data_IF_100881779168
#
_entry.id   IF_100881779168
#
_cell.length_a   1.000
_cell.length_b   1.000
_cell.length_c   1.000
_cell.angle_alpha   90.00
_cell.angle_beta   90.00
_cell.angle_gamma   90.00
#
_symmetry.space_group_name_H-M   'P 1'
#
loop_
_entity.id
_entity.type
_entity.pdbx_description
1 polymer ?
#
# COMPACT_ATOMS: atom_id res chain seq x y z
N UNK A 1 2.56 -25.72 5.75
CA UNK A 1 3.36 -25.42 5.40
C UNK A 1 3.90 -24.65 4.58
N UNK A 2 3.49 -25.18 3.62
CA UNK A 2 4.21 -24.82 1.89
C UNK A 2 3.35 -23.95 1.51
N UNK A 3 1.78 -23.12 1.90
CA UNK A 3 0.93 -21.69 1.73
C UNK A 3 2.23 -20.47 2.59
N UNK A 4 2.39 -20.95 3.29
CA UNK A 4 3.20 -19.83 4.32
C UNK A 4 4.34 -19.48 3.53
N UNK A 5 5.20 -20.41 2.95
CA UNK A 5 6.70 -20.36 2.30
C UNK A 5 5.78 -19.51 1.06
N UNK A 6 4.63 -19.33 0.23
CA UNK A 6 4.34 -18.87 -1.00
C UNK A 6 3.86 -17.60 -0.78
N UNK A 7 3.19 -17.50 0.28
CA UNK A 7 2.72 -16.05 0.69
C UNK A 7 4.13 -15.15 1.04
N UNK A 8 4.95 -15.28 1.55
CA UNK A 8 6.42 -14.74 1.82
C UNK A 8 7.17 -14.63 0.84
N UNK A 9 7.09 -15.57 -0.13
CA UNK A 9 7.25 -15.89 -1.47
C UNK A 9 7.47 -14.16 -2.34
N UNK A 10 5.67 -14.09 -2.13
CA UNK A 10 5.27 -13.25 -2.96
C UNK A 10 5.66 -11.69 -2.56
N UNK A 11 6.37 -11.53 -1.81
CA UNK A 11 6.65 -10.48 -0.75
C UNK A 11 8.42 -10.17 -0.69
N UNK A 12 8.87 -11.30 -1.42
CA UNK A 12 10.58 -10.99 -1.40
C UNK A 12 11.01 -9.98 -2.47
N UNK A 13 12.22 -9.64 -2.27
CA UNK A 13 12.72 -8.62 -3.01
C UNK A 13 12.94 -9.34 -5.05
N UNK A 14 13.33 -10.06 -5.14
CA UNK A 14 12.93 -11.50 -6.07
C UNK A 14 11.60 -10.93 -6.96
N UNK A 15 10.73 -11.14 -6.14
CA UNK A 15 9.66 -10.92 -6.88
C UNK A 15 8.83 -9.64 -7.06
N UNK A 16 9.65 -8.73 -6.07
CA UNK A 16 9.08 -6.87 -6.79
C UNK A 16 10.06 -6.53 -7.31
N UNK A 17 11.48 -6.95 -8.37
CA UNK A 17 12.04 -7.03 -9.31
C UNK A 17 11.47 -7.45 -10.74
N UNK A 18 10.38 -8.54 -10.30
CA UNK A 18 10.11 -9.79 -11.36
C UNK A 18 8.70 -8.24 -11.75
N UNK A 19 8.07 -8.25 -10.83
CA UNK A 19 6.64 -6.98 -10.99
C UNK A 19 7.80 -5.88 -11.82
N UNK A 20 8.54 -5.10 -11.33
CA UNK A 20 9.35 -3.98 -11.95
C UNK A 20 10.01 -4.50 -13.56
N UNK A 21 10.40 -5.07 -13.90
CA UNK A 21 10.37 -5.42 -15.05
C UNK A 21 8.98 -5.43 -16.32
N UNK A 22 8.22 -6.32 -15.61
CA UNK A 22 6.88 -5.99 -16.50
C UNK A 22 6.15 -4.96 -16.41
N UNK A 23 6.31 -3.91 -15.23
CA UNK A 23 5.83 -3.16 -15.16
C UNK A 23 6.26 -1.83 -14.26
N UNK A 24 7.06 -0.94 -15.47
CA UNK A 24 8.24 -0.89 -15.22
C UNK A 24 8.10 0.89 -14.67
N UNK A 25 6.67 1.22 -15.17
CA UNK A 25 5.72 2.49 -14.52
C UNK A 25 4.86 2.52 -13.45
N UNK A 26 4.96 1.09 -12.74
CA UNK A 26 4.00 0.87 -11.51
C UNK A 26 4.94 0.38 -10.68
N UNK A 27 4.37 0.57 -9.50
CA UNK A 27 5.27 -0.10 -8.04
C UNK A 27 4.17 -0.85 -7.42
N UNK A 28 5.06 -1.94 -6.85
CA UNK A 28 4.44 -2.97 -5.84
C UNK A 28 3.90 -2.29 -4.88
N UNK A 29 2.94 -2.36 -4.10
CA UNK A 29 2.12 -1.58 -3.18
C UNK A 29 1.45 -2.77 -2.30
N UNK A 30 1.92 -2.93 -1.09
CA UNK A 30 1.20 -4.10 0.40
C UNK A 30 0.51 -2.99 1.24
N UNK A 31 -0.94 -2.92 1.12
CA UNK A 31 -1.69 -2.37 2.07
C UNK A 31 -2.19 -3.48 3.14
N UNK A 32 -1.84 -2.81 4.56
CA UNK A 32 -2.54 -3.78 5.82
C UNK A 32 -3.35 -2.66 6.46
N UNK A 33 -4.14 -3.29 6.94
CA UNK A 33 -5.24 -2.40 7.60
C UNK A 33 -5.32 -2.55 9.30
N UNK A 34 -5.83 -1.75 10.17
CA UNK A 34 -6.39 -1.61 11.39
C UNK A 34 -7.50 -2.45 11.67
N UNK A 35 -7.49 -2.71 13.18
CA UNK A 35 -8.83 -3.01 13.58
C UNK A 35 -9.97 -2.62 13.05
N UNK A 36 -10.78 -3.73 13.13
CA UNK A 36 -12.51 -3.22 11.78
C UNK A 36 -12.14 -2.72 10.59
N UNK A 37 -11.42 -2.89 9.73
CA UNK A 37 -10.79 -2.49 8.86
C UNK A 37 -10.70 -3.86 7.89
N UNK A 38 -11.68 -3.93 6.99
CA UNK A 38 -11.50 -4.98 5.67
C UNK A 38 -10.81 -4.84 4.14
N UNK A 39 -10.12 -5.09 3.44
CA UNK A 39 -9.52 -4.74 2.14
C UNK A 39 -10.05 -5.63 1.50
N UNK A 40 -10.84 -5.61 0.20
CA UNK A 40 -10.91 -6.67 -0.26
C UNK A 40 -9.64 -7.57 -1.20
N UNK A 41 -8.55 -6.60 -1.09
CA UNK A 41 -7.03 -6.64 -1.83
C UNK A 41 -6.23 -5.84 -1.29
N UNK A 42 -5.02 -6.72 -0.52
CA UNK A 42 -3.84 -6.21 0.16
C UNK A 42 -2.99 -5.35 -0.63
N UNK A 43 -2.86 -6.37 -1.91
CA UNK A 43 -1.58 -6.30 -3.06
C UNK A 43 -2.28 -5.34 -4.40
N UNK A 44 -1.35 -4.12 -4.67
CA UNK A 44 -1.38 -3.05 -5.90
C UNK A 44 -0.19 -3.04 -6.51
N UNK A 45 -0.63 -2.74 -7.43
CA UNK A 45 0.47 -2.42 -8.32
C UNK A 45 0.04 -0.80 -8.93
N UNK A 46 0.57 -0.06 -8.61
CA UNK A 46 0.05 1.67 -7.88
C UNK A 46 0.93 2.37 -9.11
N UNK A 47 0.83 3.51 -10.11
CA UNK A 47 1.16 4.32 -11.25
C UNK A 47 2.19 5.38 -10.39
N UNK A 48 3.61 5.43 -11.01
CA UNK A 48 4.16 6.16 -10.41
C UNK A 48 3.61 7.58 -10.51
N UNK A 49 2.94 8.34 -11.25
CA UNK A 49 2.61 9.59 -10.95
C UNK A 49 0.68 9.43 -10.34
N UNK A 50 0.54 8.56 -9.75
CA UNK A 50 -0.41 8.89 -9.10
C UNK A 50 0.09 9.40 -7.14
N UNK A 51 -0.92 10.09 -7.03
CA UNK A 51 -0.84 10.65 -5.63
C UNK A 51 -1.61 9.78 -4.62
N UNK A 52 -1.24 9.76 -3.25
CA UNK A 52 -1.66 9.50 -2.15
C UNK A 52 -3.25 9.55 -2.27
N UNK A 53 -3.49 10.73 -2.19
CA UNK A 53 -5.00 11.06 -2.26
C UNK A 53 -5.81 9.84 -3.10
N UNK A 54 -5.00 10.10 -4.31
CA UNK A 54 -5.77 9.20 -5.45
C UNK A 54 -6.21 7.64 -5.19
N UNK A 55 -4.75 7.37 -4.54
CA UNK A 55 -4.34 5.84 -3.85
C UNK A 55 -5.85 5.81 -3.68
N UNK A 56 -5.82 6.56 -2.31
CA UNK A 56 -7.00 6.63 -0.86
C UNK A 56 -8.41 6.32 -1.46
N UNK A 57 -8.73 7.10 -2.83
CA UNK A 57 -9.74 6.62 -3.68
C UNK A 57 -9.84 5.51 -4.09
N UNK A 58 -9.06 5.00 -4.53
CA UNK A 58 -9.02 3.49 -4.55
C UNK A 58 -9.30 2.69 -3.79
N UNK A 59 -8.21 3.24 -2.61
CA UNK A 59 -8.23 2.07 -1.45
C UNK A 59 -9.77 2.26 -1.09
N UNK A 60 -10.70 3.20 -1.02
CA UNK A 60 -12.00 3.28 -0.14
C UNK A 60 -13.23 2.32 -1.35
N UNK A 61 -12.75 2.44 -2.30
CA UNK A 61 -13.90 1.35 -3.26
C UNK A 61 -13.50 -0.20 -2.72
N UNK A 62 -12.43 -0.76 -2.25
CA UNK A 62 -11.69 -1.79 -1.73
C UNK A 62 -12.19 -2.27 0.10
N UNK A 63 -12.67 -1.15 0.70
CA UNK A 63 -12.70 -1.68 2.30
C UNK A 63 -14.48 -1.43 2.11
N UNK A 64 -14.49 -1.89 3.20
CA UNK A 64 -16.35 -1.74 4.33
C UNK A 64 -16.29 -0.74 4.56
N UNK A 65 -15.77 0.53 4.56
CA UNK A 65 -15.78 1.91 5.00
C UNK A 65 -16.78 2.60 3.82
N UNK A 66 -17.86 2.96 5.02
CA UNK A 66 -19.05 3.70 3.94
C UNK A 66 -18.16 5.15 3.99
N UNK A 67 -19.34 6.09 2.92
CA UNK A 67 -18.25 7.67 2.26
C UNK A 67 -18.06 8.36 3.86
N UNK A 68 -18.56 8.25 4.42
CA UNK A 68 -18.85 9.53 5.82
C UNK A 68 -17.74 9.15 6.57
N UNK A 69 -17.39 8.08 6.59
CA UNK A 69 -16.04 7.16 7.50
C UNK A 69 -14.59 7.77 6.64
N UNK A 70 -14.09 8.74 7.59
CA UNK A 70 -12.60 8.68 7.14
C UNK A 70 -11.40 7.67 7.59
N UNK A 71 -10.28 7.78 6.77
CA UNK A 71 -9.08 6.85 6.84
C UNK A 71 -8.37 7.46 6.30
N UNK A 72 -7.05 7.31 6.89
CA UNK A 72 -6.13 7.76 6.70
C UNK A 72 -4.82 6.65 6.71
N UNK A 73 -3.46 7.16 5.38
CA UNK A 73 -2.72 6.45 4.99
C UNK A 73 -1.48 6.28 5.49
N UNK A 74 -0.56 5.17 6.21
CA UNK A 74 0.96 5.77 7.25
C UNK A 74 1.80 5.27 6.69
N UNK A 75 3.33 5.12 6.74
CA UNK A 75 3.80 4.76 6.55
C UNK A 75 5.26 4.95 7.22
N UNK A 76 5.84 4.10 8.25
CA UNK A 76 6.11 3.49 9.25
C UNK A 76 6.03 4.50 10.70
N UNK A 77 4.69 4.19 10.71
CA UNK A 77 4.10 5.01 11.52
C UNK A 77 3.71 6.52 11.51
N UNK A 78 4.13 7.08 10.42
CA UNK A 78 3.60 8.57 9.80
C UNK A 78 2.43 8.69 9.04
N UNK A 79 1.88 9.62 9.42
CA UNK A 79 0.79 10.09 8.07
C UNK A 79 1.75 10.31 6.63
N UNK A 80 0.96 10.27 5.71
CA UNK A 80 1.53 10.32 4.52
C UNK A 80 0.61 10.96 3.75
N UNK A 81 1.03 12.25 3.49
CA UNK A 81 0.32 13.23 2.72
C UNK A 81 -0.28 13.36 1.79
N UNK A 82 -1.60 13.66 1.04
CA UNK A 82 -1.97 13.37 0.10
C UNK A 82 -1.55 13.61 -1.16
N UNK A 83 -0.82 15.08 -1.18
CA UNK A 83 0.22 15.39 -2.56
C UNK A 83 1.00 14.52 -2.69
N UNK A 84 1.54 13.85 -1.89
CA UNK A 84 2.76 12.43 -2.48
C UNK A 84 2.34 11.66 -3.63
N UNK A 85 3.17 11.95 -4.40
CA UNK A 85 3.53 11.42 -5.42
C UNK A 85 3.58 9.88 -5.10
N UNK A 86 3.15 8.62 -5.70
CA UNK A 86 3.57 7.14 -5.70
C UNK A 86 4.96 7.33 -5.27
N UNK A 87 5.67 7.85 -7.13
CA UNK A 87 6.98 8.18 -7.50
C UNK A 87 7.94 8.08 -6.04
N UNK A 88 7.54 9.73 -5.67
CA UNK A 88 8.29 9.73 -4.60
C UNK A 88 8.56 8.81 -3.25
N UNK A 89 6.76 8.33 -2.79
CA UNK A 89 6.65 7.60 -1.53
C UNK A 89 7.72 6.49 -2.18
N UNK A 90 8.03 6.02 -3.17
CA UNK A 90 8.80 4.42 -3.24
C UNK A 90 10.42 5.16 -3.01
N UNK A 91 10.80 6.12 -3.27
CA UNK A 91 12.05 6.27 -3.42
C UNK A 91 12.17 6.82 -1.94
N UNK A 92 11.31 7.01 -1.17
CA UNK A 92 11.95 7.15 0.01
C UNK A 92 11.49 6.18 1.00
N UNK A 93 10.78 5.19 0.85
CA UNK A 93 9.95 4.31 1.88
C UNK A 93 9.99 2.95 0.95
N UNK A 94 10.63 2.35 0.08
CA UNK A 94 10.60 1.16 -0.24
C UNK A 94 11.19 0.30 0.60
N UNK A 95 11.09 -0.93 1.12
CA UNK A 95 11.87 -2.04 1.61
C UNK A 95 11.34 -3.59 0.66
N UNK A 96 12.21 -3.85 0.36
CA UNK A 96 13.31 -4.34 -0.75
C UNK A 96 12.16 -4.66 -2.10
N UNK A 97 12.21 -3.55 -2.40
CA UNK A 97 11.12 -3.02 -3.87
C UNK A 97 9.61 -2.78 -3.35
N UNK A 98 9.16 -3.40 -1.81
CA UNK A 98 7.47 -2.59 -1.98
C UNK A 98 7.26 -1.43 -1.06
N UNK A 99 6.55 -1.09 -1.22
CA UNK A 99 5.85 0.22 -0.61
C UNK A 99 4.94 -0.54 0.33
N UNK A 100 5.29 -0.65 2.26
CA UNK A 100 4.42 -1.12 2.85
C UNK A 100 3.46 0.43 3.33
N UNK A 101 1.62 -0.07 3.20
CA UNK A 101 0.81 1.39 3.78
C UNK A 101 0.27 0.67 4.82
N UNK A 102 0.32 1.13 5.65
CA UNK A 102 -0.94 1.21 6.60
C UNK A 102 -1.88 1.90 6.50
N UNK A 103 -3.49 1.47 6.49
CA UNK A 103 -4.58 2.10 6.43
C UNK A 103 -5.37 1.96 7.76
N UNK A 104 -5.88 3.20 8.40
CA UNK A 104 -6.33 3.35 9.86
C UNK A 104 -7.44 4.26 9.80
N UNK A 105 -8.44 4.32 10.57
CA UNK A 105 -9.51 5.31 10.50
C UNK A 105 -8.89 6.69 11.81
N UNK A 106 -7.71 6.34 12.41
CA UNK A 106 -7.15 7.75 13.36
C UNK A 106 -5.90 6.90 13.65
N UNK A 107 -4.98 7.93 13.89
CA UNK A 107 -4.03 8.19 13.76
C UNK A 107 -3.68 6.85 15.58
N UNK A 108 -3.25 5.43 15.19
CA UNK A 108 -3.40 4.59 16.24
C UNK A 108 -1.60 4.30 16.82
N UNK A 109 -0.54 5.51 16.15
CA UNK A 109 0.74 5.06 16.23
C UNK A 109 0.94 6.13 17.23
N UNK A 110 0.16 7.32 17.35
CA UNK A 110 0.87 7.70 18.05
C UNK A 110 -0.31 8.45 19.18
#
# INVERSE_FOLDING_TARGET
MTSKKSVYKEFTKEHAEAMKIKNPDRIPVIVKTCDGINLKKNKYLVPLDLTIGQFQYVLRKNTNLNSSEAFFLFINSKLIQSSMMMQNVYELYNKDGFVHIHLAKENVFG
#
